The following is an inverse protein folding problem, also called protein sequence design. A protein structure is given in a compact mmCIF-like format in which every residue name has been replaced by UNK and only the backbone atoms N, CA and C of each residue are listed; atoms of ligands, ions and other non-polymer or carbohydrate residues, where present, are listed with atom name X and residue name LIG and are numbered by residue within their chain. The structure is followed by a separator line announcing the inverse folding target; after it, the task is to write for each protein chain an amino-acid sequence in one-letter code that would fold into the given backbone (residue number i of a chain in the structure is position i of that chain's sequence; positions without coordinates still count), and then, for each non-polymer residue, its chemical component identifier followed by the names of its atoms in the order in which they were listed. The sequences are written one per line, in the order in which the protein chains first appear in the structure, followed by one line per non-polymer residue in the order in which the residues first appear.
data_IF_339845950906
#
_entry.id   IF_339845950906
#
_cell.length_a   1.000
_cell.length_b   1.000
_cell.length_c   1.000
_cell.angle_alpha   90.00
_cell.angle_beta   90.00
_cell.angle_gamma   90.00
#
_symmetry.space_group_name_H-M   'P 1'
#
loop_
_entity.id
_entity.type
_entity.pdbx_description
1 polymer ?
#
# COMPACT_ATOMS: atom_id res chain seq x y z
N UNK A 1 2.49 -22.27 -23.46
CA UNK A 1 1.94 -21.69 -22.05
C UNK A 1 1.22 -22.63 -21.36
N UNK A 2 1.36 -22.68 -20.17
CA UNK A 2 0.93 -24.14 -19.16
C UNK A 2 -0.52 -24.01 -18.66
N UNK A 3 -1.19 -22.98 -19.27
CA UNK A 3 -2.94 -22.93 -19.12
C UNK A 3 -3.23 -22.39 -20.08
N UNK A 4 -2.72 -22.83 -21.46
CA UNK A 4 -3.63 -22.31 -22.49
C UNK A 4 -4.21 -20.85 -22.52
N UNK A 5 -3.90 -20.54 -22.10
CA UNK A 5 -4.26 -18.40 -21.68
C UNK A 5 -2.85 -17.96 -22.69
N UNK A 6 -3.18 -17.23 -23.64
CA UNK A 6 -2.84 -16.57 -24.08
C UNK A 6 -2.41 -14.86 -23.60
N UNK A 7 -1.74 -14.65 -22.70
CA UNK A 7 -0.85 -13.19 -22.74
C UNK A 7 -0.79 -12.55 -23.31
N UNK A 8 -1.34 -11.18 -23.16
CA UNK A 8 -0.86 -9.93 -24.23
C UNK A 8 -0.54 -9.05 -23.34
N UNK A 9 0.69 -8.50 -23.55
CA UNK A 9 1.08 -7.37 -22.80
C UNK A 9 2.39 -6.50 -24.01
N UNK A 10 2.31 -5.13 -24.02
CA UNK A 10 3.02 -4.24 -24.18
C UNK A 10 4.49 -4.33 -23.65
N UNK A 11 5.33 -4.57 -24.22
CA UNK A 11 6.64 -5.20 -23.50
C UNK A 11 7.55 -3.64 -23.68
N UNK A 12 6.84 -2.50 -24.08
CA UNK A 12 7.46 -1.17 -23.94
C UNK A 12 8.61 -0.80 -24.80
N UNK A 13 8.93 -1.55 -25.12
CA UNK A 13 10.66 -1.57 -26.17
C UNK A 13 10.27 -1.75 -27.53
N UNK A 14 11.18 -0.91 -28.72
CA UNK A 14 10.89 -1.16 -29.61
C UNK A 14 12.20 -2.19 -30.50
N UNK A 15 13.32 -2.51 -29.27
CA UNK A 15 14.51 -3.68 -29.62
C UNK A 15 14.03 -5.04 -29.56
N UNK A 16 14.19 -5.63 -30.62
CA UNK A 16 13.81 -6.92 -30.96
C UNK A 16 14.49 -7.95 -30.04
N UNK A 17 15.69 -7.20 -29.30
CA UNK A 17 16.47 -8.20 -28.53
C UNK A 17 15.95 -7.98 -27.26
N UNK A 18 15.73 -6.82 -26.36
CA UNK A 18 15.23 -7.00 -25.38
C UNK A 18 13.24 -7.34 -25.19
N UNK A 19 13.06 -6.87 -26.05
CA UNK A 19 11.61 -7.48 -26.17
C UNK A 19 11.58 -9.41 -25.55
N UNK A 20 12.69 -9.72 -26.42
CA UNK A 20 12.59 -11.48 -26.22
C UNK A 20 13.43 -11.88 -25.12
N UNK A 21 14.07 -11.40 -24.46
CA UNK A 21 14.65 -11.09 -23.37
C UNK A 21 13.27 -11.27 -22.11
N UNK A 22 12.61 -10.16 -22.55
CA UNK A 22 11.69 -9.76 -21.60
C UNK A 22 10.56 -10.58 -21.58
N UNK A 23 10.74 -11.13 -22.74
CA UNK A 23 9.28 -12.53 -23.10
C UNK A 23 9.57 -13.27 -22.35
N UNK A 24 11.24 -13.66 -22.67
CA UNK A 24 11.73 -15.27 -21.92
C UNK A 24 11.63 -15.37 -20.82
N UNK A 25 12.04 -14.15 -20.14
CA UNK A 25 11.86 -13.69 -18.63
C UNK A 25 10.48 -14.06 -18.15
N UNK A 26 9.48 -13.44 -18.73
CA UNK A 26 8.27 -13.44 -18.38
C UNK A 26 7.76 -15.09 -18.66
N UNK A 27 7.88 -15.28 -19.35
CA UNK A 27 7.79 -17.49 -19.70
C UNK A 27 8.24 -17.88 -18.53
N UNK A 28 9.57 -17.96 -18.46
CA UNK A 28 9.60 -18.70 -17.18
C UNK A 28 9.61 -18.23 -15.88
N UNK A 29 9.07 -17.48 -15.48
CA UNK A 29 8.08 -16.72 -14.21
C UNK A 29 6.78 -17.46 -14.32
N UNK A 30 6.50 -17.07 -15.49
CA UNK A 30 5.17 -17.84 -15.80
C UNK A 30 4.92 -19.46 -15.35
N UNK A 31 5.75 -20.25 -15.68
CA UNK A 31 6.27 -21.64 -15.68
C UNK A 31 6.28 -22.10 -14.70
N UNK A 32 7.35 -21.03 -13.85
CA UNK A 32 7.43 -21.17 -12.02
C UNK A 32 5.99 -21.35 -11.29
N UNK A 33 5.35 -19.95 -11.80
CA UNK A 33 4.09 -20.10 -10.76
C UNK A 33 3.21 -21.46 -11.09
N UNK A 34 3.05 -21.59 -12.51
CA UNK A 34 2.30 -22.94 -12.90
C UNK A 34 2.71 -24.11 -12.50
N UNK A 35 3.56 -24.55 -12.39
CA UNK A 35 4.49 -25.62 -12.32
C UNK A 35 5.31 -25.99 -10.98
N UNK A 36 5.81 -25.11 -10.37
CA UNK A 36 6.75 -25.28 -9.35
C UNK A 36 5.48 -24.40 -8.14
N UNK A 37 4.72 -24.45 -8.13
CA UNK A 37 3.72 -23.01 -7.11
C UNK A 37 4.15 -22.22 -6.39
N UNK A 38 5.50 -21.60 -6.80
CA UNK A 38 5.90 -20.13 -7.26
C UNK A 38 5.33 -19.28 -6.95
N UNK A 39 4.96 -18.47 -5.76
CA UNK A 39 4.32 -16.88 -5.82
C UNK A 39 4.84 -16.24 -6.51
N UNK A 40 4.14 -15.29 -7.31
CA UNK A 40 4.91 -14.49 -7.95
C UNK A 40 5.27 -12.96 -7.40
N UNK A 41 5.97 -12.82 -7.61
CA UNK A 41 6.52 -11.41 -6.94
C UNK A 41 5.59 -10.05 -7.80
N UNK A 42 5.03 -10.07 -6.89
CA UNK A 42 4.01 -8.36 -6.39
C UNK A 42 4.26 -7.24 -5.67
N UNK A 43 3.89 -6.49 -6.70
CA UNK A 43 4.08 -5.46 -5.96
C UNK A 43 3.34 -4.79 -4.46
N UNK A 44 3.81 -3.69 -3.66
CA UNK A 44 1.87 -3.01 -2.85
C UNK A 44 1.31 -2.55 -4.07
N UNK A 45 1.71 -1.96 -4.72
CA UNK A 45 0.66 -1.17 -5.30
C UNK A 45 -0.14 -1.96 -6.38
N UNK A 46 0.11 -3.36 -6.83
CA UNK A 46 -0.92 -3.92 -7.67
C UNK A 46 -1.77 -4.71 -6.45
N UNK A 47 -1.33 -5.15 -4.99
CA UNK A 47 -2.12 -5.53 -4.14
C UNK A 47 -3.11 -4.67 -3.77
N UNK A 48 -2.90 -3.33 -3.68
CA UNK A 48 -3.81 -2.09 -3.53
C UNK A 48 -4.73 -1.84 -5.00
N UNK A 49 -4.29 -1.95 -5.86
CA UNK A 49 -5.25 -1.98 -7.06
C UNK A 49 -6.20 -3.13 -7.06
N UNK A 50 -5.77 -4.21 -7.21
CA UNK A 50 -6.53 -5.71 -6.58
C UNK A 50 -7.69 -5.81 -5.40
N UNK A 51 -7.25 -4.96 -4.25
CA UNK A 51 -8.11 -4.54 -3.41
C UNK A 51 -9.20 -3.49 -3.30
N UNK A 52 -8.91 -2.60 -4.30
CA UNK A 52 -9.77 -1.11 -4.88
C UNK A 52 -10.30 -1.94 -5.93
N UNK A 53 -10.30 -2.57 -6.57
CA UNK A 53 -11.12 -3.76 -7.31
C UNK A 53 -12.03 -4.29 -6.90
N UNK A 54 -11.67 -5.59 -6.21
CA UNK A 54 -12.78 -6.60 -5.61
C UNK A 54 -13.63 -5.66 -4.20
N UNK A 55 -13.12 -4.46 -3.50
CA UNK A 55 -14.08 -4.00 -2.46
C UNK A 55 -14.69 -2.37 -3.38
N UNK A 56 -15.09 -2.31 -4.90
CA UNK A 56 -15.11 -1.05 -5.44
C UNK A 56 -16.81 -0.93 -5.23
N UNK A 57 -17.95 -1.74 -4.33
CA UNK A 57 -18.84 -2.04 -3.78
C UNK A 57 -18.92 -1.42 -2.63
N UNK A 58 -17.81 -1.49 -1.57
CA UNK A 58 -17.66 -0.81 -0.68
C UNK A 58 -18.25 0.75 -0.40
N UNK A 59 -19.35 1.13 0.56
CA UNK A 59 -19.77 2.54 1.15
C UNK A 59 -18.56 3.41 1.58
N UNK A 60 -17.05 2.49 2.20
CA UNK A 60 -16.38 2.84 2.86
C UNK A 60 -15.10 2.71 1.73
N UNK A 61 -14.95 3.10 0.29
CA UNK A 61 -14.22 2.81 -0.21
C UNK A 61 -13.21 4.35 -0.11
N UNK A 62 -13.59 5.30 -0.34
CA UNK A 62 -12.70 6.64 0.30
C UNK A 62 -11.82 6.46 1.15
N UNK A 63 -12.40 5.81 2.36
CA UNK A 63 -11.55 6.01 3.71
C UNK A 63 -10.69 4.81 2.77
N UNK A 64 -10.64 3.74 2.21
CA UNK A 64 -9.48 2.81 1.85
C UNK A 64 -8.57 3.23 0.87
N UNK A 65 -8.99 4.33 0.15
CA UNK A 65 -8.19 5.12 -0.70
C UNK A 65 -7.53 5.71 0.06
N UNK A 66 -7.96 6.63 1.46
CA UNK A 66 -7.18 7.95 1.86
C UNK A 66 -5.91 6.78 2.85
N UNK A 67 -6.62 5.90 3.68
CA UNK A 67 -5.10 4.90 3.76
C UNK A 67 -4.06 4.21 3.03
N UNK A 68 -4.72 3.62 1.64
CA UNK A 68 -3.48 3.14 0.57
C UNK A 68 -2.81 4.36 0.80
N UNK A 69 -2.74 5.51 0.61
CA UNK A 69 -2.34 7.02 -0.15
C UNK A 69 -1.13 7.02 1.31
N UNK A 70 -1.82 7.12 2.54
CA UNK A 70 -0.60 6.45 3.18
C UNK A 70 0.16 5.72 3.22
N UNK A 71 -0.21 4.37 3.25
CA UNK A 71 1.06 2.80 3.05
C UNK A 71 1.70 3.77 1.63
N UNK A 72 1.29 3.65 0.29
CA UNK A 72 1.94 4.30 -0.68
C UNK A 72 3.40 4.96 -0.20
N UNK A 73 3.10 5.87 0.77
CA UNK A 73 3.96 7.14 0.67
C UNK A 73 5.19 6.32 1.68
N UNK A 74 5.31 5.09 2.20
CA UNK A 74 6.19 4.04 2.75
C UNK A 74 6.50 3.14 2.02
N UNK A 75 5.76 2.46 1.39
CA UNK A 75 6.00 0.60 0.78
C UNK A 75 5.85 0.97 -0.87
N UNK A 76 5.69 2.43 -1.54
CA UNK A 76 5.59 2.21 -2.94
C UNK A 76 6.72 1.30 -3.61
N UNK A 77 6.73 0.73 -4.76
CA UNK A 77 7.79 -0.07 -4.99
C UNK A 77 8.40 -1.39 -4.35
N UNK A 78 7.83 -1.08 -3.32
CA UNK A 78 7.95 -2.81 -2.42
C UNK A 78 7.13 -3.80 -2.92
N UNK A 79 8.16 -4.88 -2.72
CA UNK A 79 7.29 -6.18 -3.20
C UNK A 79 6.42 -6.79 -1.82
N UNK A 80 5.29 -7.47 -2.03
CA UNK A 80 4.78 -7.42 -0.76
C UNK A 80 5.52 -8.33 0.00
N UNK A 81 6.29 -9.10 0.09
CA UNK A 81 7.47 -10.10 0.96
C UNK A 81 8.32 -9.38 1.57
N UNK A 82 8.57 -8.42 1.40
CA UNK A 82 9.37 -7.29 1.94
C UNK A 82 8.74 -6.21 2.92
N UNK A 83 7.30 -6.39 3.07
CA UNK A 83 6.89 -6.01 3.57
C UNK A 83 6.34 -6.57 5.22
N UNK A 84 7.36 -5.91 6.05
CA UNK A 84 7.45 -6.93 7.39
C UNK A 84 6.94 -6.08 8.70
N UNK A 85 6.56 -7.10 9.78
CA UNK A 85 5.76 -6.04 10.72
C UNK A 85 6.53 -4.96 11.76
N UNK A 86 7.83 -4.66 11.21
CA UNK A 86 9.12 -3.84 11.84
C UNK A 86 8.83 -2.78 11.06
N UNK A 87 8.77 -2.56 9.76
CA UNK A 87 8.38 -1.56 8.49
C UNK A 87 6.96 -0.65 8.57
N UNK A 88 5.85 -1.96 8.93
CA UNK A 88 4.74 -1.86 9.50
C UNK A 88 4.44 -0.31 10.69
N UNK A 89 5.08 -1.33 11.54
CA UNK A 89 5.32 -0.69 13.11
C UNK A 89 5.99 0.85 12.60
N UNK A 90 7.00 0.85 12.36
CA UNK A 90 8.21 2.04 11.66
C UNK A 90 7.48 3.61 11.36
N UNK A 91 6.47 3.38 9.89
CA UNK A 91 5.71 3.79 9.79
C UNK A 91 4.68 4.37 10.39
N UNK A 92 4.03 3.77 11.34
CA UNK A 92 2.88 3.87 12.37
C UNK A 92 3.77 4.98 13.48
N UNK A 93 4.67 4.89 13.79
CA UNK A 93 5.62 6.04 14.82
C UNK A 93 5.43 7.15 13.93
N UNK A 94 5.69 7.10 12.99
CA UNK A 94 5.93 9.03 11.83
C UNK A 94 4.68 9.45 11.71
N UNK A 95 3.40 8.33 12.22
CA UNK A 95 1.99 9.04 11.52
C UNK A 95 2.02 10.32 12.50
N UNK A 96 1.34 11.57 11.77
CA UNK A 96 0.72 12.71 12.43
C UNK A 96 -0.42 12.98 12.15
N UNK A 97 -0.82 13.77 12.81
CA UNK A 97 -2.13 13.89 12.83
C UNK A 97 -2.83 14.95 11.82
N UNK A 98 -3.25 14.71 10.50
CA UNK A 98 -3.25 15.04 9.53
C UNK A 98 -4.21 16.75 9.50
N UNK A 99 -5.36 16.37 10.56
CA UNK A 99 -6.56 17.46 10.56
C UNK A 99 -5.70 18.84 11.24
N UNK A 100 -4.88 18.38 12.36
CA UNK A 100 -3.88 19.25 12.83
C UNK A 100 -3.33 19.69 11.83
N UNK A 101 -2.51 19.32 11.45
CA UNK A 101 -1.36 20.44 9.94
C UNK A 101 -2.15 20.85 9.27
N UNK A 102 -3.47 20.01 9.04
CA UNK A 102 -4.48 21.15 7.72
C UNK A 102 -4.82 22.22 8.71
N UNK A 103 -5.42 22.46 9.96
CA UNK A 103 -5.49 23.08 10.34
C UNK A 103 -4.55 24.84 10.59
N UNK A 104 -3.31 24.09 10.87
CA UNK A 104 -1.97 24.83 11.13
C UNK A 104 -2.08 25.56 9.68
N UNK A 105 -2.27 24.78 8.35
CA UNK A 105 -1.86 25.40 7.30
C UNK A 105 -2.68 26.86 6.99
N UNK A 106 -4.16 26.23 7.48
CA UNK A 106 -5.40 27.51 7.55
C UNK A 106 -4.87 28.26 8.00
N UNK A 107 -4.08 28.31 9.52
CA UNK A 107 -4.18 29.28 10.05
C UNK A 107 -2.28 30.01 9.75
N UNK A 108 -1.89 29.47 9.66
CA UNK A 108 -0.74 29.64 8.85
C UNK A 108 -1.14 31.13 7.52
N UNK A 109 -1.61 30.38 6.79
CA UNK A 109 -2.00 31.31 5.49
C UNK A 109 -3.07 32.41 5.98
N UNK A 110 -3.75 32.30 7.31
CA UNK A 110 -4.81 33.93 7.86
C UNK A 110 -3.54 34.86 8.66
N UNK A 111 -2.68 33.97 9.04
CA UNK A 111 -1.47 35.02 9.59
C UNK A 111 -0.86 36.05 8.10
N UNK A 112 -0.42 35.16 6.72
CA UNK A 112 0.50 35.63 5.97
C UNK A 112 -1.06 36.93 5.04
N UNK A 113 -1.90 36.40 5.28
CA UNK A 113 -2.56 37.59 4.30
C UNK A 113 -2.64 38.61 5.01
N UNK A 114 -2.67 38.94 6.78
CA UNK A 114 -3.03 39.47 7.79
C UNK A 114 -1.30 40.24 8.21
N UNK A 115 -0.25 39.85 7.20
CA UNK A 115 1.05 40.09 8.08
C UNK A 115 1.06 40.50 9.22
N UNK A 116 1.12 39.10 9.75
CA UNK A 116 1.06 38.92 11.25
C UNK A 116 2.08 37.67 11.42
N UNK A 117 3.17 37.46 12.23
CA UNK A 117 3.97 36.37 12.20
C UNK A 117 3.46 34.92 12.03
N UNK A 118 3.76 34.11 11.36
CA UNK A 118 3.05 32.60 11.23
C UNK A 118 3.69 32.31 12.61
N UNK A 119 2.72 31.21 12.98
CA UNK A 119 3.07 30.31 14.39
C UNK A 119 3.72 29.21 14.43
N UNK A 120 5.03 28.73 14.76
CA UNK A 120 5.35 27.37 14.54
C UNK A 120 4.79 26.15 14.38
N UNK A 121 5.34 25.37 13.62
CA UNK A 121 4.72 24.06 13.50
C UNK A 121 5.13 23.08 14.41
N UNK A 122 3.84 22.59 15.11
CA UNK A 122 4.56 21.85 15.71
C UNK A 122 3.42 20.62 15.67
N UNK A 123 4.37 19.12 14.97
CA UNK A 123 3.76 18.48 14.57
C UNK A 123 2.87 17.33 15.59
N UNK A 124 1.86 17.01 15.49
CA UNK A 124 0.86 15.91 16.67
C UNK A 124 1.15 14.72 16.26
N UNK A 125 1.79 13.62 16.89
CA UNK A 125 1.68 12.06 16.48
C UNK A 125 -0.24 11.86 16.31
N UNK A 126 -0.83 10.93 15.50
CA UNK A 126 -2.26 10.48 15.12
C UNK A 126 -2.97 9.58 16.26
N UNK A 127 -3.58 9.85 16.88
CA UNK A 127 -4.27 9.21 17.71
C UNK A 127 -4.18 7.74 17.47
N UNK A 128 -4.58 6.89 18.76
CA UNK A 128 -4.36 5.56 18.95
C UNK A 128 -5.34 5.07 18.06
N UNK A 129 -6.71 5.57 18.03
CA UNK A 129 -8.01 5.07 17.15
C UNK A 129 -7.62 5.21 15.83
N UNK A 130 -6.89 6.26 15.17
CA UNK A 130 -6.52 6.57 13.55
C UNK A 130 -5.55 5.13 13.19
N UNK A 131 -4.48 5.71 14.19
CA UNK A 131 -3.43 3.90 14.32
C UNK A 131 -4.05 2.53 13.76
N UNK A 132 -4.80 2.50 15.20
CA UNK A 132 -5.62 0.89 15.31
C UNK A 132 -6.13 0.93 13.43
N UNK A 133 -6.95 2.02 12.98
CA UNK A 133 -7.89 1.81 12.13
C UNK A 133 -7.04 1.55 10.83
N UNK A 134 -5.91 2.20 10.69
CA UNK A 134 -4.45 1.81 9.48
C UNK A 134 -4.39 0.87 9.80
N UNK A 135 -3.81 0.26 10.93
CA UNK A 135 -3.42 -0.89 11.34
C UNK A 135 -4.16 -1.97 11.07
N UNK A 136 -5.83 -1.92 10.74
CA UNK A 136 -6.54 -3.32 10.80
C UNK A 136 -6.76 -3.14 9.16
N UNK A 137 -6.84 -1.99 8.46
CA UNK A 137 -6.31 -1.83 7.30
C UNK A 137 -5.32 -2.43 6.54
N UNK A 138 -4.19 -2.59 6.54
CA UNK A 138 -3.05 -3.21 6.12
C UNK A 138 -3.08 -4.28 6.86
N UNK A 139 -3.47 -5.30 7.88
CA UNK A 139 -3.61 -6.49 8.31
C UNK A 139 -4.51 -7.21 7.48
N UNK A 140 -5.85 -6.52 6.91
CA UNK A 140 -6.79 -7.23 6.04
C UNK A 140 -6.25 -7.34 4.65
N UNK A 141 -5.75 -6.51 3.97
CA UNK A 141 -5.24 -6.36 3.03
C UNK A 141 -4.04 -7.21 2.36
N UNK A 142 -3.15 -7.87 3.85
CA UNK A 142 -1.86 -8.43 3.78
C UNK A 142 -2.95 -10.13 3.72
N UNK A 143 -3.60 -10.16 4.91
CA UNK A 143 -4.19 -11.48 5.01
C UNK A 143 -4.84 -11.56 3.55
N UNK A 144 -5.48 -10.74 2.69
CA UNK A 144 -6.39 -11.49 1.63
C UNK A 144 -5.34 -11.73 0.48
N UNK A 145 -3.75 -10.89 0.49
CA UNK A 145 -2.81 -11.03 0.08
C UNK A 145 -2.28 -12.46 0.12
N UNK A 146 -2.31 -13.20 1.36
CA UNK A 146 -2.17 -14.69 1.66
C UNK A 146 -2.71 -15.65 1.43
N UNK A 147 -4.76 -15.31 1.75
CA UNK A 147 -5.40 -16.67 2.18
C UNK A 147 -6.26 -16.46 0.39
N UNK A 148 -6.57 -15.18 -0.34
CA UNK A 148 -7.40 -15.19 -1.09
C UNK A 148 -6.34 -15.19 -2.33
N UNK A 149 -5.37 -14.36 -2.46
CA UNK A 149 -4.96 -14.15 -4.00
C UNK A 149 -3.87 -14.94 -4.11
N UNK A 150 -3.09 -15.59 -2.82
CA UNK A 150 -1.98 -16.74 -3.29
C UNK A 150 -0.79 -15.62 -3.65
N UNK A 151 -0.63 -14.93 -3.21
CA UNK A 151 0.16 -13.22 -3.90
C UNK A 151 1.21 -13.39 -2.77
N UNK A 152 1.00 -13.79 -1.29
CA UNK A 152 1.74 -13.86 -0.53
C UNK A 152 2.06 -14.84 0.03
N UNK A 153 3.02 -15.73 0.80
CA UNK A 153 3.13 -17.15 1.41
C UNK A 153 2.82 -16.86 2.58
N UNK A 154 3.25 -15.80 3.69
CA UNK A 154 2.49 -15.70 5.24
C UNK A 154 2.66 -13.78 4.90
N UNK A 155 1.67 -13.73 5.83
CA UNK A 155 1.33 -12.34 6.04
C UNK A 155 1.74 -12.23 7.68
N UNK A 156 2.44 -10.61 7.91
CA UNK A 156 2.84 -10.41 9.37
C UNK A 156 2.04 -10.17 9.99
N UNK A 157 2.26 -10.66 11.40
CA UNK A 157 1.30 -10.43 12.23
C UNK A 157 1.24 -8.87 12.63
N UNK A 158 0.41 -8.75 12.92
CA UNK A 158 -0.06 -7.19 13.32
C UNK A 158 -1.40 -7.45 14.59
N UNK A 159 -0.44 -6.99 15.44
CA UNK A 159 -1.22 -6.40 16.65
C UNK A 159 -1.64 -4.88 16.23
N UNK A 160 -3.22 -4.65 16.52
CA UNK A 160 -3.95 -3.89 16.59
C UNK A 160 -4.47 -3.32 18.12
N UNK A 161 -3.74 -1.79 17.97
CA UNK A 161 -4.23 -1.68 19.63
C UNK A 161 -5.87 -1.10 19.48
N UNK A 162 -6.20 -1.54 20.62
CA UNK A 162 -7.69 -1.16 21.08
C UNK A 162 -7.79 -0.02 21.98
N UNK A 163 -8.12 1.09 21.16
CA UNK A 163 -8.45 2.51 21.56
C UNK A 163 -9.42 2.28 23.07
N UNK A 164 -9.02 2.93 24.20
CA UNK A 164 -9.97 2.89 25.43
C UNK A 164 -11.05 3.68 25.04
N UNK A 165 -11.96 3.53 25.26
CA UNK A 165 -13.65 3.97 25.25
C UNK A 165 -13.20 4.98 26.68
N UNK A 166 -13.53 6.02 26.66
CA UNK A 166 -13.44 6.93 27.68
C UNK A 166 -15.18 6.87 27.96
#
# INVERSE_FOLDING_TARGET
MPNGKRFKQSLGTKDKRQATELHDKLKAEAWRVSKLGEIPDITFEEACVRWLEEKAHKKSLDDDKSRIGFWLQHFAGMQLRDITESKIYSAMQKMTNRRHEENWKLRAEACRKKGKPVPEYMPKPASVATKATHLSFIKALLRAAEREWKMLDKAPIIKVPQPKNK
#
